data_IF_472355861074
#
_entry.id   IF_472355861074
#
_cell.length_a   1.000
_cell.length_b   1.000
_cell.length_c   1.000
_cell.angle_alpha   90.00
_cell.angle_beta   90.00
_cell.angle_gamma   90.00
#
_symmetry.space_group_name_H-M   'P 1'
#
loop_
_entity.id
_entity.type
_entity.pdbx_description
1 polymer ?
#
# COMPACT_ATOMS: atom_id res chain seq x y z
N UNK A 1 70.58 -49.03 -24.98
CA UNK A 1 70.10 -48.98 -26.58
C UNK A 1 69.31 -50.08 -26.30
N UNK A 2 68.06 -49.66 -26.82
CA UNK A 2 66.99 -49.13 -27.01
C UNK A 2 66.12 -48.66 -26.59
N UNK A 3 65.41 -47.46 -26.29
CA UNK A 3 63.85 -47.67 -25.41
C UNK A 3 62.44 -47.76 -26.59
N UNK A 4 61.89 -48.59 -25.81
CA UNK A 4 60.76 -48.04 -27.36
C UNK A 4 59.27 -47.93 -25.93
N UNK A 5 58.91 -46.89 -26.17
CA UNK A 5 57.82 -46.52 -25.22
C UNK A 5 56.52 -46.48 -25.88
N UNK A 6 55.63 -46.87 -25.23
CA UNK A 6 54.29 -47.09 -25.68
C UNK A 6 53.11 -45.92 -25.01
N UNK A 7 53.45 -44.62 -26.25
CA UNK A 7 52.36 -43.70 -25.96
C UNK A 7 50.71 -44.03 -25.50
N UNK A 8 50.63 -44.09 -24.42
CA UNK A 8 48.93 -43.86 -24.01
C UNK A 8 48.22 -42.83 -24.35
N UNK A 9 47.90 -42.78 -25.57
CA UNK A 9 47.22 -41.07 -25.79
C UNK A 9 45.92 -41.10 -25.22
N UNK A 10 45.79 -41.03 -23.66
CA UNK A 10 44.55 -40.68 -22.92
C UNK A 10 43.80 -39.53 -23.71
N UNK A 11 42.75 -40.08 -24.46
CA UNK A 11 42.07 -38.60 -24.50
C UNK A 11 41.94 -38.20 -23.38
N UNK A 12 41.79 -36.75 -23.31
CA UNK A 12 41.16 -35.68 -22.10
C UNK A 12 39.65 -35.92 -22.00
N UNK A 13 39.95 -35.78 -20.65
CA UNK A 13 38.14 -36.35 -20.58
C UNK A 13 37.15 -34.93 -21.08
N UNK A 14 36.34 -35.75 -22.05
CA UNK A 14 35.52 -34.80 -22.84
C UNK A 14 34.68 -34.47 -21.50
N UNK A 15 34.70 -33.18 -20.88
CA UNK A 15 33.50 -32.31 -20.22
C UNK A 15 32.72 -32.46 -20.74
N UNK A 16 31.48 -33.70 -20.03
CA UNK A 16 29.91 -33.29 -20.10
C UNK A 16 29.30 -32.22 -20.33
N UNK A 17 29.00 -31.93 -20.99
CA UNK A 17 28.22 -30.52 -20.80
C UNK A 17 26.73 -31.23 -19.78
N UNK A 18 26.89 -29.49 -18.69
CA UNK A 18 26.27 -30.02 -17.95
C UNK A 18 24.59 -30.14 -18.26
N UNK A 19 24.13 -31.12 -18.03
CA UNK A 19 22.39 -31.28 -18.73
C UNK A 19 21.55 -30.27 -18.03
N UNK A 20 21.01 -29.60 -19.13
CA UNK A 20 20.33 -28.30 -18.72
C UNK A 20 19.74 -28.49 -17.30
N UNK A 21 19.48 -27.61 -16.91
CA UNK A 21 18.96 -27.48 -15.38
C UNK A 21 17.59 -27.78 -15.48
N UNK A 22 16.72 -28.57 -14.90
CA UNK A 22 15.28 -29.12 -15.69
C UNK A 22 14.54 -28.03 -15.07
N UNK A 23 13.60 -27.33 -15.97
CA UNK A 23 13.10 -26.04 -15.48
C UNK A 23 11.88 -26.10 -13.91
N UNK A 24 11.95 -26.01 -12.79
CA UNK A 24 11.11 -26.09 -11.93
C UNK A 24 10.10 -24.78 -12.20
N UNK A 25 9.18 -25.80 -12.33
CA UNK A 25 8.02 -24.83 -12.30
C UNK A 25 7.27 -24.46 -11.29
N UNK A 26 7.00 -22.99 -11.20
CA UNK A 26 6.92 -22.57 -9.61
C UNK A 26 5.01 -22.94 -8.94
N UNK A 27 5.25 -23.19 -8.38
CA UNK A 27 4.02 -23.49 -7.07
C UNK A 27 3.09 -22.02 -7.75
N UNK A 28 2.21 -22.71 -8.40
CA UNK A 28 1.10 -21.25 -8.30
C UNK A 28 0.03 -20.73 -7.60
N UNK A 29 0.09 -21.49 -6.85
CA UNK A 29 -1.04 -21.14 -5.72
C UNK A 29 -0.09 -20.65 -3.71
N UNK A 30 -0.21 -19.22 -4.02
CA UNK A 30 0.41 -18.40 -2.63
C UNK A 30 -0.42 -18.51 -1.57
N UNK A 31 -1.69 -18.56 -1.38
CA UNK A 31 -2.46 -18.33 -0.09
C UNK A 31 -3.30 -19.09 -0.15
N UNK A 32 -3.75 -19.43 0.95
CA UNK A 32 -4.96 -20.08 1.19
C UNK A 32 -5.46 -20.17 2.81
N UNK A 33 -6.85 -19.87 2.70
CA UNK A 33 -7.53 -19.77 3.98
C UNK A 33 -9.28 -20.48 3.58
N UNK A 34 -9.39 -21.05 4.54
CA UNK A 34 -10.87 -21.59 4.81
C UNK A 34 -11.51 -21.09 5.31
N UNK A 35 -13.01 -20.40 5.52
CA UNK A 35 -13.88 -19.81 6.34
C UNK A 35 -14.63 -20.72 6.27
N UNK A 36 -15.50 -21.08 7.44
CA UNK A 36 -16.45 -21.60 7.70
C UNK A 36 -17.86 -20.40 7.97
N UNK A 37 -18.83 -20.42 7.54
CA UNK A 37 -19.44 -19.21 8.13
C UNK A 37 -20.43 -20.07 9.25
N UNK A 38 -21.09 -20.87 8.68
CA UNK A 38 -22.38 -22.40 9.54
C UNK A 38 -21.86 -22.94 8.94
N UNK A 39 -22.11 -24.39 9.59
CA UNK A 39 -22.21 -25.83 9.69
C UNK A 39 -22.41 -25.88 7.77
N UNK A 40 -21.72 -26.40 7.07
CA UNK A 40 -21.35 -26.63 5.68
C UNK A 40 -21.68 -26.08 4.49
N UNK A 41 -21.16 -24.48 5.16
CA UNK A 41 -21.34 -23.44 4.12
C UNK A 41 -19.55 -22.82 4.65
N UNK A 42 -18.83 -23.12 3.50
CA UNK A 42 -17.12 -23.20 3.56
C UNK A 42 -16.91 -22.34 2.42
N UNK A 43 -16.10 -21.46 2.73
CA UNK A 43 -15.91 -20.81 1.90
C UNK A 43 -13.89 -20.85 1.71
N UNK A 44 -13.39 -21.40 0.92
CA UNK A 44 -11.91 -21.30 0.26
C UNK A 44 -11.47 -20.36 -0.57
N UNK A 45 -10.40 -19.36 -0.03
CA UNK A 45 -10.07 -18.27 -0.76
C UNK A 45 -8.81 -18.63 -0.75
N UNK A 46 -8.43 -18.43 -2.25
CA UNK A 46 -7.05 -18.96 -2.37
C UNK A 46 -6.21 -17.54 -3.63
N UNK A 47 -5.30 -17.44 -3.55
CA UNK A 47 -4.30 -17.04 -4.27
C UNK A 47 -3.81 -17.80 -5.30
N UNK A 48 -3.23 -17.06 -6.76
CA UNK A 48 -2.64 -18.16 -7.80
C UNK A 48 -1.69 -17.08 -8.55
N UNK A 49 -0.86 -17.48 -9.42
CA UNK A 49 -0.13 -16.52 -10.26
C UNK A 49 1.10 -17.16 -10.52
N UNK A 50 1.74 -17.42 -11.39
CA UNK A 50 3.53 -17.92 -11.67
C UNK A 50 4.21 -16.79 -12.09
N UNK A 51 4.93 -16.67 -11.74
CA UNK A 51 6.03 -15.43 -11.85
C UNK A 51 6.26 -14.30 -10.77
N UNK A 52 5.92 -13.33 -11.42
CA UNK A 52 5.64 -12.41 -10.18
C UNK A 52 4.94 -12.52 -8.96
N UNK A 53 5.48 -12.27 -7.57
CA UNK A 53 4.78 -13.07 -6.13
C UNK A 53 3.61 -11.66 -5.86
N UNK A 54 3.48 -10.46 -6.48
CA UNK A 54 2.98 -9.36 -6.48
C UNK A 54 1.55 -9.06 -7.46
N UNK A 55 1.15 -10.02 -8.17
CA UNK A 55 0.07 -9.58 -9.09
C UNK A 55 -0.56 -10.87 -9.39
N UNK A 56 -1.77 -11.57 -9.61
CA UNK A 56 -2.18 -12.43 -9.88
C UNK A 56 -3.60 -12.56 -10.05
N UNK A 57 -4.33 -13.68 -9.50
CA UNK A 57 -5.53 -13.40 -9.39
C UNK A 57 -6.20 -14.27 -8.10
N UNK A 58 -7.37 -13.89 -7.40
CA UNK A 58 -7.94 -14.52 -6.09
C UNK A 58 -8.99 -15.95 -6.75
N UNK A 59 -9.49 -16.74 -5.90
CA UNK A 59 -10.31 -17.58 -6.21
C UNK A 59 -11.33 -17.43 -4.76
N UNK A 60 -12.44 -17.73 -4.80
CA UNK A 60 -13.39 -17.75 -3.27
C UNK A 60 -14.05 -19.09 -4.10
N UNK A 61 -13.73 -20.24 -3.27
CA UNK A 61 -14.43 -21.41 -3.45
C UNK A 61 -15.63 -21.27 -2.43
N UNK A 62 -16.73 -21.48 -2.82
CA UNK A 62 -18.44 -21.48 -2.07
C UNK A 62 -18.24 -23.24 -2.13
N UNK A 63 -18.72 -24.04 -1.32
CA UNK A 63 -19.20 -25.34 -1.08
C UNK A 63 -20.65 -24.83 0.44
N UNK A 64 -21.57 -25.24 0.13
CA UNK A 64 -23.09 -25.82 0.08
C UNK A 64 -23.13 -27.14 0.39
N UNK A 65 -22.62 -27.92 1.69
CA UNK A 65 -22.53 -29.08 1.44
C UNK A 65 -23.83 -29.70 1.44
N UNK A 66 -24.43 -28.89 2.31
CA UNK A 66 -26.26 -29.56 2.48
C UNK A 66 -27.16 -29.41 1.39
N UNK A 67 -26.86 -28.45 0.46
CA UNK A 67 -27.42 -28.39 -0.46
C UNK A 67 -26.71 -28.79 -2.02
N UNK A 68 -25.71 -29.90 -1.89
CA UNK A 68 -24.78 -29.98 -2.82
C UNK A 68 -24.53 -28.95 -3.87
N UNK A 69 -23.88 -27.61 -3.65
CA UNK A 69 -23.81 -26.66 -4.40
C UNK A 69 -22.48 -26.01 -4.34
N UNK A 70 -22.16 -25.67 -5.77
CA UNK A 70 -20.66 -25.16 -5.43
C UNK A 70 -20.44 -24.41 -6.43
N UNK A 71 -19.91 -22.90 -6.03
CA UNK A 71 -20.12 -21.58 -6.73
C UNK A 71 -18.48 -21.27 -6.32
N UNK A 72 -17.75 -20.52 -7.50
CA UNK A 72 -16.56 -19.78 -7.77
C UNK A 72 -16.48 -18.69 -8.10
N UNK A 73 -15.87 -18.00 -7.43
CA UNK A 73 -15.78 -16.21 -8.17
C UNK A 73 -14.43 -16.22 -8.05
N UNK A 74 -14.19 -15.32 -9.21
CA UNK A 74 -12.70 -15.15 -9.37
C UNK A 74 -12.25 -13.52 -9.62
N UNK A 75 -11.27 -13.28 -9.43
CA UNK A 75 -10.96 -11.94 -9.69
C UNK A 75 -9.63 -11.32 -9.89
N UNK A 76 -8.88 -10.03 -10.40
CA UNK A 76 -7.53 -9.85 -10.33
C UNK A 76 -7.05 -9.51 -8.96
N UNK A 77 -6.03 -9.94 -8.63
CA UNK A 77 -5.33 -9.66 -7.69
C UNK A 77 -3.98 -8.33 -7.70
N UNK A 78 -3.91 -7.35 -7.12
CA UNK A 78 -2.84 -6.66 -6.90
C UNK A 78 -2.59 -6.55 -5.54
N UNK A 79 -1.21 -6.88 -5.63
CA UNK A 79 -0.89 -7.08 -4.12
C UNK A 79 -0.55 -8.63 -3.43
N UNK A 80 -0.42 -8.94 -2.40
CA UNK A 80 -0.21 -10.49 -1.71
C UNK A 80 -1.53 -10.42 -0.77
N UNK A 81 -2.62 -11.36 -0.46
CA UNK A 81 -2.83 -11.71 0.30
C UNK A 81 -2.23 -11.66 1.72
N UNK A 82 -3.09 -10.61 2.55
CA UNK A 82 -2.45 -10.70 3.94
C UNK A 82 -3.51 -11.39 4.84
N UNK A 83 -4.44 -11.29 4.94
CA UNK A 83 -5.36 -12.21 5.43
C UNK A 83 -7.04 -11.40 4.96
N UNK A 84 -7.90 -12.77 5.40
CA UNK A 84 -9.21 -13.02 4.70
C UNK A 84 -10.03 -12.63 6.25
N UNK A 85 -11.32 -11.71 6.41
CA UNK A 85 -11.92 -11.51 7.29
C UNK A 85 -13.84 -12.06 6.39
N UNK A 86 -14.16 -12.41 7.26
CA UNK A 86 -15.83 -12.31 7.64
C UNK A 86 -16.85 -12.12 8.09
N UNK A 87 -17.63 -11.24 8.17
CA UNK A 87 -18.65 -11.10 8.55
C UNK A 87 -20.31 -11.24 7.82
N UNK A 88 -21.17 -10.24 9.14
CA UNK A 88 -22.51 -10.14 8.57
C UNK A 88 -22.64 -9.28 9.47
N UNK A 89 -22.24 -7.72 8.32
CA UNK A 89 -22.53 -6.32 8.82
C UNK A 89 -23.66 -6.01 9.06
N UNK A 90 -24.31 -6.15 8.62
CA UNK A 90 -26.03 -5.84 8.51
C UNK A 90 -27.25 -6.40 9.24
N UNK A 91 -26.35 -7.76 9.50
CA UNK A 91 -27.25 -8.59 10.53
C UNK A 91 -28.41 -9.37 9.57
N UNK A 92 -28.23 -9.35 7.74
CA UNK A 92 -29.28 -10.17 6.98
C UNK A 92 -29.25 -11.93 6.82
N UNK A 93 -28.00 -12.01 6.98
CA UNK A 93 -27.60 -13.39 7.27
C UNK A 93 -26.94 -14.05 5.92
N UNK A 94 -26.16 -12.85 5.22
CA UNK A 94 -25.35 -13.04 3.79
C UNK A 94 -24.39 -12.85 4.54
N UNK A 95 -23.01 -13.95 4.07
CA UNK A 95 -21.65 -13.43 4.64
C UNK A 95 -21.23 -12.63 3.85
N UNK A 96 -20.05 -11.59 4.49
CA UNK A 96 -19.14 -11.07 3.49
C UNK A 96 -17.75 -11.00 3.39
N UNK A 97 -17.60 -12.25 2.65
CA UNK A 97 -15.98 -11.79 2.27
C UNK A 97 -15.04 -10.76 2.24
N UNK A 98 -14.57 -10.45 3.05
CA UNK A 98 -13.28 -9.48 2.34
C UNK A 98 -11.69 -9.85 2.97
N UNK A 99 -11.16 -9.52 1.62
CA UNK A 99 -9.68 -10.05 1.11
C UNK A 99 -8.95 -9.04 1.07
N UNK A 100 -7.88 -8.64 2.20
CA UNK A 100 -6.59 -7.81 2.35
C UNK A 100 -5.74 -8.09 1.34
N UNK A 101 -5.25 -7.53 0.87
CA UNK A 101 -4.29 -7.31 0.03
C UNK A 101 -3.22 -5.78 0.38
N UNK A 102 -1.92 -6.56 0.50
CA UNK A 102 -1.30 -5.19 0.73
C UNK A 102 -0.04 -5.28 -0.76
N UNK A 103 -0.32 -3.96 -1.61
CA UNK A 103 0.18 -3.55 -2.57
C UNK A 103 1.33 -3.19 -2.31
N UNK A 104 2.02 -2.95 -3.58
CA UNK A 104 3.86 -2.44 -3.73
C UNK A 104 3.73 -0.76 -3.91
N UNK A 105 3.19 -0.42 -3.80
CA UNK A 105 3.15 1.01 -3.75
C UNK A 105 3.09 1.96 -2.55
N UNK A 106 3.73 2.68 -2.40
CA UNK A 106 3.88 3.46 -1.08
C UNK A 106 2.83 4.91 -1.05
N UNK A 107 2.37 5.04 -2.05
CA UNK A 107 1.14 4.86 -1.73
C UNK A 107 -0.30 4.79 -1.68
N UNK A 108 -0.48 3.52 -1.89
CA UNK A 108 -1.45 2.32 -1.86
C UNK A 108 -1.32 1.40 -1.56
N UNK A 109 -0.71 1.50 0.17
CA UNK A 109 -0.34 0.31 0.72
C UNK A 109 -1.37 -1.03 1.24
N UNK A 110 -2.95 -0.83 0.70
CA UNK A 110 -3.89 -1.92 1.38
C UNK A 110 -4.50 -1.50 0.53
N UNK A 111 -5.33 -2.79 -0.14
CA UNK A 111 -6.34 -2.81 -0.91
C UNK A 111 -7.61 -4.07 -0.10
N UNK A 112 -8.67 -3.91 -0.30
CA UNK A 112 -10.05 -4.34 0.09
C UNK A 112 -10.27 -4.82 -1.43
N UNK A 113 -10.53 -5.97 -1.26
CA UNK A 113 -11.80 -6.54 -2.15
C UNK A 113 -12.80 -7.29 -1.15
N UNK A 114 -14.22 -6.93 -1.49
CA UNK A 114 -15.10 -7.08 -0.20
C UNK A 114 -16.15 -7.86 -1.27
N UNK A 115 -17.01 -8.88 -1.00
CA UNK A 115 -18.00 -9.78 -1.45
C UNK A 115 -18.97 -10.06 -0.46
N UNK A 116 -20.11 -9.90 -1.03
CA UNK A 116 -21.16 -10.26 -0.27
C UNK A 116 -21.97 -11.53 -0.86
N UNK A 117 -22.12 -12.69 -0.02
CA UNK A 117 -22.85 -13.50 -0.78
C UNK A 117 -24.05 -13.88 -0.61
N UNK A 118 -25.27 -14.12 -1.46
CA UNK A 118 -26.23 -14.17 -1.44
C UNK A 118 -26.58 -15.56 -2.26
N UNK A 119 -27.29 -16.63 -1.59
CA UNK A 119 -28.18 -17.49 -2.41
C UNK A 119 -27.09 -18.30 -3.17
N UNK A 120 -25.67 -18.45 -3.00
CA UNK A 120 -24.46 -18.86 -3.42
C UNK A 120 -24.03 -17.95 -4.12
N UNK A 121 -24.24 -16.80 -4.71
CA UNK A 121 -23.90 -15.84 -5.62
C UNK A 121 -23.44 -14.61 -5.33
N UNK A 122 -21.86 -14.54 -5.32
CA UNK A 122 -21.18 -13.32 -5.34
C UNK A 122 -21.43 -12.03 -5.64
N UNK A 123 -21.68 -11.02 -4.63
CA UNK A 123 -22.28 -9.24 -4.82
C UNK A 123 -20.75 -8.56 -4.69
N UNK A 124 -20.25 -7.69 -5.75
CA UNK A 124 -19.09 -7.47 -5.37
C UNK A 124 -19.46 -6.00 -4.54
N UNK A 125 -18.91 -5.89 -3.51
CA UNK A 125 -19.01 -4.07 -2.64
C UNK A 125 -17.71 -3.65 -2.85
N UNK A 126 -18.25 -2.33 -3.32
CA UNK A 126 -17.41 -1.37 -3.13
C UNK A 126 -16.35 -0.76 -1.54
N UNK A 127 -15.77 -1.32 -1.55
CA UNK A 127 -14.71 -1.32 -0.29
C UNK A 127 -14.53 0.73 -0.35
N UNK A 128 -14.68 1.57 0.40
CA UNK A 128 -14.42 2.54 0.52
C UNK A 128 -12.95 2.98 0.86
N UNK A 129 -12.48 4.23 -0.04
CA UNK A 129 -10.98 4.61 -0.04
C UNK A 129 -11.41 5.35 1.41
N UNK A 130 -9.91 5.54 1.65
CA UNK A 130 -9.44 6.41 2.51
C UNK A 130 -10.14 8.06 2.44
N UNK A 131 -10.63 8.83 2.98
CA UNK A 131 -10.79 10.18 2.53
C UNK A 131 -9.83 11.05 2.76
N UNK A 132 -9.74 12.03 1.91
CA UNK A 132 -8.44 12.97 2.12
C UNK A 132 -8.32 13.53 3.81
N UNK A 133 -9.24 13.44 4.53
CA UNK A 133 -8.91 13.65 6.04
C UNK A 133 -8.35 12.21 6.42
N UNK A 134 -8.66 11.57 6.50
CA UNK A 134 -8.24 10.24 7.17
C UNK A 134 -6.77 9.49 6.15
N UNK A 135 -6.60 10.28 5.06
CA UNK A 135 -4.91 9.89 4.78
C UNK A 135 -4.19 10.46 5.15
N UNK A 136 -4.03 11.70 5.86
CA UNK A 136 -3.16 12.49 6.58
C UNK A 136 -2.36 11.76 7.32
N UNK A 137 -0.95 11.61 6.94
CA UNK A 137 0.04 10.43 7.75
C UNK A 137 -0.07 9.59 7.74
N UNK A 138 -0.64 8.40 6.79
CA UNK A 138 -0.94 7.09 6.41
C UNK A 138 0.18 6.80 5.70
N UNK A 139 0.85 5.84 6.48
CA UNK A 139 1.70 5.34 5.38
C UNK A 139 1.43 3.21 5.72
N UNK A 140 0.66 3.46 5.19
CA UNK A 140 0.40 1.66 5.45
C UNK A 140 0.45 1.06 6.89
N UNK A 141 1.14 -0.35 7.31
CA UNK A 141 0.61 -0.80 8.38
C UNK A 141 -0.45 -0.83 9.36
N UNK A 142 -1.78 -1.12 8.01
CA UNK A 142 -2.74 -1.40 8.70
C UNK A 142 -2.44 -2.43 9.15
N UNK A 143 -3.84 -2.61 10.45
CA UNK A 143 -4.40 -4.00 11.24
C UNK A 143 -5.85 -3.93 10.87
N UNK A 144 -6.50 -4.66 10.23
CA UNK A 144 -7.54 -5.24 9.72
C UNK A 144 -8.40 -5.84 11.33
N UNK A 145 -9.78 -6.49 11.84
CA UNK A 145 -10.15 -7.19 12.68
C UNK A 145 -11.37 -7.20 12.52
N UNK A 146 -12.04 -8.47 13.15
CA UNK A 146 -13.87 -7.94 13.17
C UNK A 146 -14.22 -7.72 14.96
N UNK A 147 -14.54 -6.66 15.08
CA UNK A 147 -15.48 -6.71 16.79
C UNK A 147 -16.80 -5.93 16.24
N UNK A 148 -17.94 -6.91 17.53
CA UNK A 148 -19.08 -6.30 17.75
C UNK A 148 -20.16 -6.67 16.36
N UNK A 149 -19.49 -7.58 15.31
CA UNK A 149 -19.92 -7.78 13.72
C UNK A 149 -19.34 -6.82 12.94
N UNK A 150 -18.42 -6.12 13.49
CA UNK A 150 -17.97 -4.82 12.05
C UNK A 150 -16.22 -4.73 11.92
N UNK A 151 -16.18 -4.05 11.06
CA UNK A 151 -14.77 -4.11 10.23
C UNK A 151 -13.89 -3.27 10.81
N UNK A 152 -13.06 -3.40 11.60
CA UNK A 152 -11.92 -1.82 12.11
C UNK A 152 -10.89 -2.28 11.01
N UNK A 153 -10.40 -0.67 11.13
CA UNK A 153 -9.14 -0.68 10.60
C UNK A 153 -8.43 0.51 11.47
N UNK A 154 -6.98 -0.44 11.65
CA UNK A 154 -6.64 0.68 12.99
C UNK A 154 -4.96 1.01 12.21
N UNK A 155 -4.43 2.20 11.89
CA UNK A 155 -2.73 2.44 11.25
C UNK A 155 -2.31 3.73 12.05
N UNK A 156 -0.70 3.77 12.02
CA UNK A 156 -0.06 4.34 12.78
C UNK A 156 -0.32 5.61 11.85
N UNK A 157 -0.30 6.55 12.48
CA UNK A 157 -0.23 7.75 11.91
C UNK A 157 1.54 8.87 12.34
N UNK A 158 1.89 9.20 11.30
CA UNK A 158 2.91 10.16 11.06
C UNK A 158 3.19 11.51 11.04
N UNK A 159 4.22 12.25 11.25
CA UNK A 159 4.45 13.72 10.64
C UNK A 159 5.29 14.07 9.83
N UNK A 160 5.45 14.93 9.14
CA UNK A 160 5.96 15.15 7.70
C UNK A 160 5.43 14.28 6.63
N UNK A 161 6.65 14.74 5.39
CA UNK A 161 6.56 13.92 4.49
C UNK A 161 7.67 13.18 4.00
N UNK A 162 7.57 12.22 3.06
CA UNK A 162 8.73 11.55 2.25
C UNK A 162 9.60 10.90 3.15
N UNK A 163 10.67 10.15 2.76
CA UNK A 163 11.55 9.49 3.84
C UNK A 163 11.99 9.90 5.27
N UNK A 164 11.40 11.14 5.44
CA UNK A 164 11.77 12.13 7.02
C UNK A 164 10.73 11.83 7.78
N UNK A 165 9.55 11.75 7.51
CA UNK A 165 8.17 11.43 8.19
C UNK A 165 8.65 10.53 9.41
N UNK A 166 7.94 10.69 10.66
CA UNK A 166 8.32 10.34 11.48
C UNK A 166 6.90 9.56 12.60
N UNK A 167 7.10 8.46 12.95
CA UNK A 167 5.76 7.88 13.68
C UNK A 167 5.27 9.35 14.71
N UNK A 168 4.15 9.61 14.77
CA UNK A 168 3.03 10.45 15.57
C UNK A 168 3.20 9.78 16.78
N UNK A 169 2.99 8.59 17.54
CA UNK A 169 2.39 8.05 18.40
C UNK A 169 1.10 7.80 18.67
N UNK A 170 0.02 8.27 17.57
CA UNK A 170 -0.90 8.05 17.62
C UNK A 170 -0.98 6.79 16.34
N UNK A 171 -2.58 6.70 16.74
CA UNK A 171 -3.17 5.82 15.40
C UNK A 171 -4.85 6.32 14.94
N UNK A 172 -4.56 5.59 13.78
CA UNK A 172 -6.14 6.45 13.32
C UNK A 172 -6.76 4.99 13.24
N UNK A 173 -8.11 5.29 13.91
CA UNK A 173 -8.70 3.92 13.78
C UNK A 173 -10.08 4.23 13.18
N UNK A 174 -10.67 3.54 12.47
CA UNK A 174 -11.58 3.22 11.36
C UNK A 174 -12.76 2.42 11.87
N UNK A 175 -13.97 2.59 12.10
CA UNK A 175 -15.02 1.37 11.85
C UNK A 175 -15.67 1.56 10.21
N UNK A 176 -16.02 0.29 9.81
CA UNK A 176 -16.54 -0.07 8.45
C UNK A 176 -18.28 -0.73 8.76
N UNK A 177 -19.17 -0.28 8.61
CA UNK A 177 -20.31 -1.08 8.56
C UNK A 177 -20.50 -1.32 7.42
N UNK A 178 -22.22 -1.91 6.99
CA UNK A 178 -22.76 -1.65 5.85
C UNK A 178 -23.92 -1.88 6.19
N UNK A 179 -24.92 -0.65 5.17
CA UNK A 179 -26.59 -0.92 5.03
C UNK A 179 -26.64 -0.48 3.55
N UNK A 180 -27.65 -1.41 3.30
CA UNK A 180 -27.92 -1.65 1.93
C UNK A 180 -26.94 -1.58 0.90
N UNK A 181 -26.36 -3.14 1.19
CA UNK A 181 -24.94 -3.20 0.61
C UNK A 181 -24.04 -1.97 0.23
N UNK A 182 -24.03 -1.25 0.82
CA UNK A 182 -22.85 0.04 0.82
C UNK A 182 -22.20 0.39 2.01
N UNK A 183 -21.01 0.30 2.29
CA UNK A 183 -19.98 0.59 3.24
C UNK A 183 -19.99 1.77 3.88
N UNK A 184 -21.03 2.15 5.43
CA UNK A 184 -20.81 3.46 5.75
C UNK A 184 -19.16 3.29 6.89
N UNK A 185 -18.62 4.62 6.63
CA UNK A 185 -17.36 4.74 7.67
C UNK A 185 -17.50 5.76 8.80
N UNK A 186 -16.84 5.25 9.75
CA UNK A 186 -16.74 5.83 10.69
C UNK A 186 -15.44 6.15 11.45
N UNK A 187 -15.28 7.27 12.14
CA UNK A 187 -14.06 7.43 12.33
C UNK A 187 -13.90 7.56 13.80
N UNK A 188 -13.13 6.47 14.39
CA UNK A 188 -13.22 6.76 16.15
C UNK A 188 -12.32 7.12 16.85
N UNK A 189 -11.21 7.94 16.17
CA UNK A 189 -10.25 8.08 16.90
C UNK A 189 -9.82 9.99 16.83
N UNK A 190 -10.05 10.45 17.57
CA UNK A 190 -10.00 12.40 17.67
C UNK A 190 -8.56 12.53 17.16
N UNK A 191 -7.71 11.74 16.53
CA UNK A 191 -6.46 12.42 16.15
C UNK A 191 -6.49 13.37 14.89
N UNK A 192 -6.43 14.52 15.37
CA UNK A 192 -6.62 15.99 14.74
C UNK A 192 -5.12 16.01 14.18
N UNK A 193 -4.43 15.43 12.95
CA UNK A 193 -3.13 15.73 12.66
C UNK A 193 -3.67 16.09 11.34
N UNK A 194 -3.84 17.30 11.58
CA UNK A 194 -3.76 18.76 9.87
C UNK A 194 -1.90 18.14 9.39
N UNK A 195 -1.85 17.54 8.59
CA UNK A 195 -0.06 17.62 8.61
C UNK A 195 -0.46 18.87 7.37
N UNK A 196 0.63 19.91 8.14
CA UNK A 196 0.77 21.16 6.85
C UNK A 196 1.23 20.27 5.50
N UNK A 197 0.92 20.34 4.60
CA UNK A 197 1.51 20.75 3.43
C UNK A 197 3.09 22.06 3.30
N UNK A 198 3.77 20.72 3.62
CA UNK A 198 5.43 21.55 3.61
C UNK A 198 5.44 22.28 2.43
N UNK A 199 5.86 23.35 2.19
CA UNK A 199 5.99 24.50 0.74
C UNK A 199 7.18 23.57 0.38
N UNK A 200 7.50 23.23 -0.67
CA UNK A 200 8.62 22.66 -1.69
C UNK A 200 9.50 23.20 -1.19
N UNK A 201 10.90 22.79 -0.38
CA UNK A 201 12.24 23.37 -0.66
C UNK A 201 12.70 23.90 -1.71
N UNK A 202 12.88 24.62 -2.13
CA UNK A 202 13.80 25.11 -3.25
C UNK A 202 14.94 25.32 -2.76
N UNK A 203 15.80 24.10 -2.74
CA UNK A 203 17.31 24.57 -2.37
C UNK A 203 18.16 26.08 -3.28
N UNK A 204 17.74 26.77 -2.48
CA UNK A 204 18.51 28.02 -2.89
C UNK A 204 20.08 28.07 -2.47
N UNK A 205 20.98 27.91 -3.11
CA UNK A 205 22.68 27.69 -3.29
C UNK A 205 22.94 28.70 -2.78
N UNK A 206 23.58 29.24 -1.28
CA UNK A 206 23.84 30.56 -1.20
C UNK A 206 25.21 30.49 -1.76
N UNK A 207 25.66 31.09 -2.18
CA UNK A 207 26.85 31.77 -3.38
C UNK A 207 27.35 32.49 -1.90
N UNK A 208 28.74 31.85 -0.97
CA UNK A 208 29.25 32.74 -0.30
C UNK A 208 30.54 33.66 -0.71
N UNK A 209 30.03 35.14 -0.93
CA UNK A 209 30.93 35.80 -1.44
C UNK A 209 31.70 36.66 -0.04
N UNK A 210 32.40 36.63 0.22
CA UNK A 210 33.98 37.46 1.02
C UNK A 210 33.47 38.74 1.25
N UNK A 211 32.97 39.51 2.11
CA UNK A 211 33.61 40.87 2.78
C UNK A 211 35.31 40.61 3.01
N UNK A 212 36.09 41.47 1.91
CA UNK A 212 36.65 42.28 2.55
C UNK A 212 36.85 43.60 2.73
N UNK A 213 37.62 44.13 3.65
CA UNK A 213 37.55 45.43 4.20
C UNK A 213 38.51 46.63 3.72
N UNK A 214 38.32 47.84 2.78
CA UNK A 214 39.22 48.26 2.41
C UNK A 214 38.72 50.36 2.97
N UNK A 215 39.06 50.60 3.50
CA UNK A 215 38.87 51.84 4.04
C UNK A 215 39.28 53.36 2.72
N UNK A 216 38.99 54.44 1.89
CA UNK A 216 39.44 55.50 2.33
C UNK A 216 38.42 56.32 1.36
N UNK A 217 37.90 57.23 2.56
CA UNK A 217 38.22 58.62 2.41
C UNK A 217 37.73 59.71 1.66
N UNK A 218 37.17 60.31 1.80
CA UNK A 218 36.80 62.02 1.32
C UNK A 218 36.34 62.43 0.35
N UNK A 219 34.58 63.74 0.15
CA UNK A 219 35.02 64.67 -0.18
C UNK A 219 33.81 65.21 0.16
N UNK A 220 33.81 65.90 1.02
CA UNK A 220 32.71 67.22 1.24
C UNK A 220 31.86 67.99 -0.08
N UNK A 221 30.75 68.40 0.29
CA UNK A 221 29.87 69.53 -0.19
C UNK A 221 28.68 69.94 0.50
N UNK A 222 28.99 70.61 1.02
CA UNK A 222 27.51 71.37 1.91
C UNK A 222 26.98 72.05 0.70
N UNK A 223 25.42 72.35 1.00
CA UNK A 223 24.47 73.26 0.77
C UNK A 223 23.00 73.28 0.92
N UNK A 224 22.03 73.55 2.10
CA UNK A 224 21.15 74.26 2.64
C UNK A 224 19.71 74.21 1.55
N UNK A 225 18.76 74.28 2.11
CA UNK A 225 17.31 75.00 2.33
C UNK A 225 16.65 75.59 1.09
N UNK A 226 15.21 75.31 1.09
CA UNK A 226 14.64 75.88 0.82
C UNK A 226 13.32 74.97 0.90
N UNK A 227 12.54 75.74 1.76
CA UNK A 227 10.71 76.08 2.09
C UNK A 227 9.93 76.61 0.73
N UNK A 228 8.83 76.00 0.41
CA UNK A 228 7.96 77.46 0.02
C UNK A 228 6.49 75.97 -0.28
N UNK A 229 5.44 75.79 0.44
CA UNK A 229 4.09 76.90 0.66
C UNK A 229 3.69 77.06 -1.07
N UNK A 230 2.48 77.04 -1.93
CA UNK A 230 1.61 77.24 -1.16
C UNK A 230 0.60 76.33 -2.45
N UNK A 231 -0.41 75.93 -2.40
CA UNK A 231 -1.96 76.50 -3.07
C UNK A 231 -2.41 77.25 -4.02
N UNK A 232 -3.31 76.27 -4.55
CA UNK A 232 -3.92 77.04 -5.53
C UNK A 232 -3.85 77.93 -6.49
N UNK A 233 -5.31 77.01 -7.35
CA UNK A 233 -6.49 78.11 -8.65
C UNK A 233 -6.09 77.98 -10.03
N UNK A 234 -6.87 77.33 -10.65
CA UNK A 234 -7.00 77.40 -12.21
C UNK A 234 -7.57 76.13 -12.83
#
# INVERSE_FOLDING_TARGET
MIATGCNNEEKPPVNATPAPAKQQLMDPFRYHKMIEVSPGQDYDILSWGRGSKTVGAFMILHSDSAAAKYTTTTGDLDGAIVDVYNSDMDLDGNPEILIQTKGKDTTNYTTMYAFEFTNGKAQKLNFPKLTQSQRQGYRGDDDFYIKDGMLLREFPIYNGSGKAAKPSGQKRKLQYGLRNNSFTVKQLSKDSVKVSAGKPIVNQLVKKATHEKKHEVVKKHKKKHKRHHSDDEG
#
